data_IF_416725295976
#
_entry.id   IF_416725295976
#
_cell.length_a   1.000
_cell.length_b   1.000
_cell.length_c   1.000
_cell.angle_alpha   90.00
_cell.angle_beta   90.00
_cell.angle_gamma   90.00
#
_symmetry.space_group_name_H-M   'P 1'
#
loop_
_entity.id
_entity.type
_entity.pdbx_description
1 polymer ?
#
# COMPACT_ATOMS: atom_id res chain seq x y z
N UNK A 1 -12.47 -17.32 -24.03
CA UNK A 1 -11.84 -16.43 -22.86
C UNK A 1 -12.74 -15.09 -22.27
N UNK A 2 -13.22 -14.99 -21.46
CA UNK A 2 -14.35 -14.10 -20.65
C UNK A 2 -13.34 -13.63 -19.76
N UNK A 3 -12.68 -12.53 -19.89
CA UNK A 3 -12.27 -11.21 -18.93
C UNK A 3 -13.63 -11.10 -17.84
N UNK A 4 -13.29 -11.72 -16.85
CA UNK A 4 -14.61 -11.09 -15.73
C UNK A 4 -14.33 -9.57 -15.06
N UNK A 5 -15.35 -9.14 -15.40
CA UNK A 5 -15.78 -7.64 -15.01
C UNK A 5 -15.31 -8.01 -13.19
N UNK A 6 -14.65 -6.65 -12.51
CA UNK A 6 -14.61 -6.76 -11.51
C UNK A 6 -15.62 -6.01 -10.84
N UNK A 7 -16.55 -7.25 -10.34
CA UNK A 7 -17.57 -6.52 -9.28
C UNK A 7 -17.59 -4.84 -8.44
N UNK A 8 -18.34 -4.34 -8.42
CA UNK A 8 -18.63 -3.35 -7.67
C UNK A 8 -18.80 -3.10 -6.28
N UNK A 9 -18.09 -4.06 -6.00
CA UNK A 9 -18.10 -4.45 -4.47
C UNK A 9 -16.74 -4.46 -3.47
N UNK A 10 -16.01 -3.52 -3.59
CA UNK A 10 -15.05 -3.59 -2.55
C UNK A 10 -15.22 -3.06 -1.23
N UNK A 11 -16.08 -3.61 -0.52
CA UNK A 11 -16.64 -2.79 0.81
C UNK A 11 -15.38 -2.53 1.48
N UNK A 12 -15.32 -1.33 1.64
CA UNK A 12 -14.99 -0.38 3.15
C UNK A 12 -13.82 -0.99 3.96
N UNK A 13 -12.99 -1.24 3.53
CA UNK A 13 -11.62 -0.65 4.52
C UNK A 13 -11.80 0.33 4.99
N UNK A 14 -11.49 0.91 6.38
CA UNK A 14 -11.01 2.50 6.89
C UNK A 14 -10.37 3.05 6.29
N UNK A 15 -9.25 2.75 5.31
CA UNK A 15 -8.47 3.19 4.78
C UNK A 15 -9.05 3.61 2.95
N UNK A 16 -10.03 2.73 2.77
CA UNK A 16 -10.96 2.99 1.78
C UNK A 16 -11.35 4.31 1.80
N UNK A 17 -11.87 5.10 2.76
CA UNK A 17 -12.38 5.96 3.23
C UNK A 17 -11.40 7.16 2.93
N UNK A 18 -10.44 7.50 2.96
CA UNK A 18 -9.20 8.63 2.71
C UNK A 18 -9.32 8.10 0.99
N UNK A 19 -9.21 7.31 1.04
CA UNK A 19 -8.11 7.13 -0.92
C UNK A 19 -9.80 6.77 -1.90
N UNK A 20 -10.58 6.93 -1.39
CA UNK A 20 -11.95 6.61 -1.82
C UNK A 20 -12.22 8.88 -1.60
N UNK A 21 -11.97 9.06 -0.93
CA UNK A 21 -12.34 10.56 -0.99
C UNK A 21 -11.38 11.64 -2.18
N UNK A 22 -10.60 10.62 -2.10
CA UNK A 22 -8.95 11.54 -3.18
C UNK A 22 -9.53 10.80 -4.47
N UNK A 23 -10.52 9.49 -4.76
CA UNK A 23 -10.51 9.63 -5.66
C UNK A 23 -12.14 9.89 -6.52
N UNK A 24 -12.97 10.22 -5.29
CA UNK A 24 -14.39 11.26 -6.09
C UNK A 24 -13.90 12.64 -6.16
N UNK A 25 -12.72 13.42 -5.16
CA UNK A 25 -12.16 14.71 -5.62
C UNK A 25 -11.94 14.89 -6.95
N UNK A 26 -10.67 13.60 -6.97
CA UNK A 26 -10.56 13.37 -8.63
C UNK A 26 -11.02 13.21 -9.54
N UNK A 27 -12.54 12.94 -9.35
CA UNK A 27 -13.96 12.57 -10.42
C UNK A 27 -14.16 14.42 -10.78
N UNK A 28 -14.55 14.82 -9.50
CA UNK A 28 -15.16 15.76 -9.47
C UNK A 28 -14.00 17.06 -10.32
N UNK A 29 -13.26 16.88 -9.89
CA UNK A 29 -11.73 18.38 -10.00
C UNK A 29 -11.09 17.91 -11.31
N UNK A 30 -10.85 16.67 -11.62
CA UNK A 30 -10.10 16.15 -12.57
C UNK A 30 -8.42 15.91 -12.55
N UNK A 31 -8.09 14.96 -13.54
CA UNK A 31 -6.64 14.61 -13.05
C UNK A 31 -5.46 15.24 -13.23
N UNK A 32 -5.84 16.65 -13.63
CA UNK A 32 -4.90 17.96 -13.59
C UNK A 32 -4.79 18.39 -12.31
N UNK A 33 -6.01 18.27 -11.54
CA UNK A 33 -6.29 19.28 -10.46
C UNK A 33 -4.92 19.17 -9.25
N UNK A 34 -5.08 20.37 -8.61
CA UNK A 34 -3.25 20.40 -7.88
C UNK A 34 -3.76 19.68 -6.47
N UNK A 35 -3.09 18.87 -5.92
CA UNK A 35 -2.69 18.58 -4.75
C UNK A 35 -3.61 19.32 -3.15
N UNK A 36 -3.59 20.82 -3.48
CA UNK A 36 -3.80 21.54 -2.60
C UNK A 36 -5.52 21.71 -2.96
N UNK A 37 -6.04 21.89 -4.13
CA UNK A 37 -7.29 21.76 -4.52
C UNK A 37 -8.13 20.66 -4.12
N UNK A 38 -7.64 19.18 -4.56
CA UNK A 38 -7.86 18.21 -3.77
C UNK A 38 -7.90 18.09 -2.25
N UNK A 39 -6.84 18.93 -1.45
CA UNK A 39 -7.02 18.98 0.03
C UNK A 39 -8.08 19.69 0.55
N UNK A 40 -8.52 21.19 -0.11
CA UNK A 40 -9.53 21.63 -0.06
C UNK A 40 -10.99 21.40 0.08
N UNK A 41 -11.40 20.98 -1.28
CA UNK A 41 -12.30 19.77 -1.62
C UNK A 41 -12.54 18.70 -0.39
N UNK A 42 -11.77 17.72 -0.07
CA UNK A 42 -11.62 16.48 0.78
C UNK A 42 -12.28 17.34 2.04
N UNK A 43 -11.59 18.59 2.41
CA UNK A 43 -12.25 18.59 3.89
C UNK A 43 -13.29 19.43 3.78
N UNK A 44 -13.76 19.79 2.94
CA UNK A 44 -15.38 20.76 2.99
C UNK A 44 -15.82 19.53 2.44
N UNK A 45 -15.78 18.62 1.78
CA UNK A 45 -17.11 17.58 1.38
C UNK A 45 -17.19 16.78 2.51
N UNK A 46 -15.71 16.09 2.72
CA UNK A 46 -15.34 14.84 3.25
C UNK A 46 -15.20 14.98 4.99
N UNK A 47 -14.86 15.83 5.19
CA UNK A 47 -14.26 16.87 6.88
C UNK A 47 -13.42 15.80 6.85
N UNK A 48 -12.22 15.27 6.23
CA UNK A 48 -10.72 14.37 6.58
C UNK A 48 -10.09 15.56 6.04
N UNK A 49 -9.02 15.21 7.40
CA UNK A 49 -7.56 16.06 6.82
C UNK A 49 -6.52 15.28 6.35
N UNK A 50 -6.00 15.48 5.26
CA UNK A 50 -5.09 14.98 4.50
C UNK A 50 -3.68 15.70 4.35
N UNK A 51 -2.42 15.19 4.61
CA UNK A 51 -1.32 15.73 4.06
C UNK A 51 -1.38 16.11 2.73
N UNK A 52 -0.76 16.94 1.94
CA UNK A 52 -0.47 16.80 0.09
C UNK A 52 0.39 16.20 -0.04
N UNK A 53 1.28 15.52 0.72
CA UNK A 53 1.94 14.52 0.36
C UNK A 53 1.50 13.14 -0.03
N UNK A 54 0.34 12.89 1.20
CA UNK A 54 -0.43 11.51 0.87
C UNK A 54 -1.26 11.70 -0.52
N UNK A 55 -2.06 12.91 -0.65
CA UNK A 55 -2.80 12.83 -1.93
C UNK A 55 -2.09 13.07 -3.10
N UNK A 56 -0.69 13.53 -3.25
CA UNK A 56 0.21 13.23 -4.26
C UNK A 56 0.51 11.66 -4.55
N UNK A 57 0.65 11.48 -3.84
CA UNK A 57 1.09 9.34 -3.42
C UNK A 57 -0.08 8.62 -3.72
N UNK A 58 -1.57 8.91 -3.62
CA UNK A 58 -2.61 8.44 -3.86
C UNK A 58 -3.38 8.80 -5.16
N UNK A 59 -2.93 9.81 -5.38
CA UNK A 59 -3.40 10.30 -7.19
C UNK A 59 -2.25 9.72 -7.75
N UNK A 60 -0.83 9.53 -7.88
CA UNK A 60 0.12 8.74 -8.16
C UNK A 60 -0.79 7.09 -8.82
N UNK A 61 -0.99 6.81 -7.23
CA UNK A 61 -1.49 5.46 -7.29
C UNK A 61 -2.79 5.06 -8.22
N UNK A 62 -3.36 5.89 -7.93
CA UNK A 62 -4.89 6.11 -8.54
C UNK A 62 -4.41 6.29 -10.09
N UNK A 63 -3.52 6.88 -10.69
CA UNK A 63 -3.34 6.93 -12.04
C UNK A 63 -2.91 5.96 -12.59
N UNK A 64 -1.80 5.17 -12.14
CA UNK A 64 -1.23 3.83 -12.05
C UNK A 64 -1.77 2.96 -12.56
N UNK A 65 -3.50 2.86 -11.39
CA UNK A 65 -4.38 2.16 -11.38
C UNK A 65 -5.10 2.20 -12.72
N UNK A 66 -5.60 3.71 -13.35
CA UNK A 66 -6.17 3.82 -14.41
C UNK A 66 -5.38 3.39 -15.99
N UNK A 67 -4.14 3.06 -15.53
CA UNK A 67 -3.75 2.87 -16.93
C UNK A 67 -3.02 4.27 -17.88
N UNK A 68 -3.39 4.97 -16.79
CA UNK A 68 -2.72 6.38 -17.48
C UNK A 68 -1.14 6.87 -16.56
N UNK A 69 -0.37 5.41 -16.47
CA UNK A 69 1.37 5.28 -16.16
C UNK A 69 2.06 6.03 -17.26
N UNK A 70 2.53 7.36 -17.21
CA UNK A 70 3.52 7.56 -17.69
C UNK A 70 4.87 6.41 -17.64
N UNK A 71 5.06 6.20 -19.88
CA UNK A 71 5.80 5.24 -19.80
C UNK A 71 7.66 5.38 -19.13
N UNK A 72 7.28 6.78 -18.66
CA UNK A 72 8.77 7.22 -17.58
C UNK A 72 9.44 6.37 -16.80
N UNK A 73 8.46 5.47 -16.11
CA UNK A 73 9.11 5.50 -14.89
C UNK A 73 9.06 3.65 -14.73
N UNK A 74 8.56 3.18 -16.00
CA UNK A 74 9.18 1.40 -16.48
C UNK A 74 10.70 1.33 -17.23
N UNK A 75 11.35 2.77 -17.70
CA UNK A 75 12.60 2.97 -18.16
C UNK A 75 13.39 3.26 -17.07
N UNK A 76 13.27 3.66 -15.74
CA UNK A 76 14.42 3.59 -14.56
C UNK A 76 14.43 2.31 -13.61
N UNK A 77 14.20 1.08 -13.92
CA UNK A 77 13.56 -0.11 -13.17
C UNK A 77 15.58 -0.77 -13.15
N UNK A 78 16.56 -0.29 -14.05
CA UNK A 78 17.84 -0.23 -14.46
C UNK A 78 18.97 0.70 -13.86
N UNK A 79 19.40 1.03 -12.60
CA UNK A 79 20.64 1.74 -12.85
C UNK A 79 21.42 0.56 -12.09
N UNK A 80 22.18 0.18 -13.10
CA UNK A 80 23.36 -0.89 -13.18
C UNK A 80 24.21 -0.38 -11.71
N UNK A 81 24.06 -1.28 -10.48
CA UNK A 81 25.37 -1.00 -9.31
C UNK A 81 26.56 -0.89 -9.33
N UNK A 82 26.84 0.15 -9.61
CA UNK A 82 28.50 0.59 -10.01
C UNK A 82 29.43 -0.61 -9.31
N UNK A 83 30.06 -1.56 -10.15
CA UNK A 83 31.04 -2.27 -9.32
C UNK A 83 32.02 -1.21 -8.71
N UNK A 84 32.07 -1.01 -7.48
CA UNK A 84 32.92 -0.50 -6.78
C UNK A 84 33.80 -2.07 -6.46
N UNK A 85 35.00 -2.55 -7.23
CA UNK A 85 35.56 -3.20 -6.59
C UNK A 85 36.22 -3.07 -5.37
N UNK A 86 36.15 -4.64 -4.46
CA UNK A 86 36.75 -5.17 -3.56
C UNK A 86 37.55 -4.43 -2.22
N UNK A 87 36.86 -4.07 -1.43
CA UNK A 87 37.86 -4.40 -0.28
C UNK A 87 36.69 -4.31 1.04
N UNK A 88 36.03 -4.94 1.52
CA UNK A 88 36.09 -5.08 3.09
C UNK A 88 35.11 -6.29 3.06
N UNK A 89 35.96 -7.03 4.64
CA UNK A 89 35.55 -8.80 4.70
C UNK A 89 34.15 -8.95 5.03
N UNK A 90 33.43 -10.12 4.70
CA UNK A 90 32.44 -10.99 5.39
C UNK A 90 32.12 -10.30 6.16
N UNK A 91 30.90 -9.78 6.29
CA UNK A 91 29.51 -9.86 6.91
C UNK A 91 28.29 -10.58 6.76
N UNK A 92 27.95 -11.72 6.85
CA UNK A 92 26.52 -12.35 6.33
C UNK A 92 25.69 -11.40 7.19
N UNK A 93 24.68 -11.30 6.44
CA UNK A 93 23.10 -9.92 7.11
C UNK A 93 23.03 -11.21 7.64
N UNK A 94 23.00 -10.38 9.32
CA UNK A 94 22.41 -10.99 10.46
C UNK A 94 20.77 -10.85 9.74
N UNK A 95 20.18 -12.51 10.45
CA UNK A 95 18.62 -12.30 10.34
C UNK A 95 18.10 -11.14 11.48
N UNK A 96 17.95 -9.51 10.65
CA UNK A 96 16.82 -8.94 11.60
C UNK A 96 15.51 -9.69 11.81
N UNK A 97 15.70 -10.21 12.98
CA UNK A 97 15.06 -10.80 13.58
C UNK A 97 13.91 -9.73 14.82
N UNK A 98 14.21 -8.84 14.41
CA UNK A 98 13.35 -7.60 15.31
C UNK A 98 11.92 -7.38 14.48
N UNK A 99 12.13 -7.37 12.89
CA UNK A 99 10.99 -7.07 12.09
C UNK A 99 9.70 -8.10 11.82
N UNK A 100 8.70 -8.80 12.46
CA UNK A 100 7.56 -9.65 11.79
C UNK A 100 7.08 -9.47 10.37
N UNK A 101 7.43 -9.88 9.97
CA UNK A 101 7.27 -9.30 8.06
C UNK A 101 5.84 -9.03 8.21
N UNK A 102 5.37 -8.52 6.98
CA UNK A 102 3.90 -7.74 7.19
C UNK A 102 3.17 -9.43 6.60
N UNK A 103 3.58 -10.86 6.02
CA UNK A 103 3.08 -11.73 5.47
C UNK A 103 2.77 -12.35 6.76
N UNK A 104 3.75 -12.79 7.65
CA UNK A 104 3.33 -13.34 9.17
C UNK A 104 2.14 -12.86 10.07
N UNK A 105 2.33 -12.01 10.10
CA UNK A 105 0.96 -10.48 10.89
C UNK A 105 -0.42 -10.82 10.01
N UNK A 106 -0.10 -11.59 8.67
CA UNK A 106 -1.34 -11.94 8.06
C UNK A 106 -1.68 -13.40 8.10
N UNK A 107 -0.31 -14.39 8.55
CA UNK A 107 -0.38 -15.97 8.61
C UNK A 107 -1.07 -16.03 10.68
N UNK A 108 -0.97 -15.10 11.04
CA UNK A 108 -1.21 -15.01 12.42
C UNK A 108 -3.01 -14.88 12.31
N UNK A 109 -3.11 -13.87 11.71
CA UNK A 109 -4.43 -13.35 11.65
C UNK A 109 -5.19 -14.79 10.99
N UNK A 110 -4.86 -15.34 10.18
CA UNK A 110 -5.75 -16.39 9.63
C UNK A 110 -5.61 -17.33 10.55
N UNK A 111 -4.21 -17.79 11.10
CA UNK A 111 -4.42 -18.77 12.53
C UNK A 111 -5.66 -18.76 13.72
N UNK A 112 -5.67 -17.38 14.17
CA UNK A 112 -6.29 -16.69 14.99
C UNK A 112 -7.74 -16.50 14.02
N UNK A 113 -8.44 -16.56 12.95
CA UNK A 113 -9.66 -16.92 12.36
C UNK A 113 -10.27 -18.39 12.46
N UNK A 114 -8.95 -19.37 12.01
CA UNK A 114 -9.35 -20.62 12.31
C UNK A 114 -9.51 -21.64 13.53
N UNK A 115 -8.68 -21.50 14.58
CA UNK A 115 -8.49 -21.51 16.19
C UNK A 115 -8.50 -21.08 16.71
N UNK A 116 -9.30 -19.42 16.67
CA UNK A 116 -9.74 -18.84 17.78
C UNK A 116 -8.44 -18.25 18.61
N UNK A 117 -8.88 -17.48 19.66
CA UNK A 117 -7.60 -17.13 20.70
C UNK A 117 -7.34 -18.21 21.77
N UNK A 118 -8.18 -18.57 21.94
CA UNK A 118 -8.03 -20.04 22.82
C UNK A 118 -6.44 -20.65 22.35
N UNK A 119 -7.37 -21.48 21.01
CA UNK A 119 -5.89 -22.75 20.47
C UNK A 119 -5.25 -22.00 19.99
N UNK A 120 -5.16 -20.58 19.45
CA UNK A 120 -3.33 -19.54 19.20
C UNK A 120 -2.56 -20.12 20.38
N UNK A 121 -3.57 -19.39 21.90
CA UNK A 121 -2.13 -19.46 23.15
C UNK A 121 -2.20 -20.93 22.92
N UNK A 122 -2.44 -21.78 22.86
CA UNK A 122 -2.44 -23.24 23.54
C UNK A 122 -1.01 -24.02 22.30
N UNK A 123 -1.05 -22.92 20.99
CA UNK A 123 -0.09 -23.21 20.09
C UNK A 123 1.16 -22.48 20.48
N UNK A 124 1.36 -21.55 20.99
CA UNK A 124 2.43 -20.59 21.60
C UNK A 124 2.88 -21.57 22.95
N UNK A 125 1.97 -21.69 23.88
CA UNK A 125 2.39 -22.94 24.86
C UNK A 125 3.38 -24.11 24.66
N UNK A 126 2.94 -24.73 23.37
CA UNK A 126 3.61 -26.16 23.01
C UNK A 126 4.71 -25.49 22.15
N UNK A 127 4.60 -24.22 21.85
CA UNK A 127 5.82 -23.82 21.28
C UNK A 127 7.32 -23.22 22.33
N UNK A 128 6.62 -22.92 23.40
CA UNK A 128 7.58 -22.87 24.34
C UNK A 128 8.43 -24.10 25.12
#
# INVERSE_FOLDING_TARGET
MARGRPSADQAADPRTNKMEAVRQAMNVLGYEASPAAIQQHIKDNFGVEMNTNMISSYKSTIREKAGMASQRRKKKRGRPRKVATAASAAAAPAPAHDAVPWRDIRTIKDLAARLGKKGLRDLVELLE
#
